data_IF_791332212052
#
_entry.id   IF_791332212052
#
_cell.length_a   1.000
_cell.length_b   1.000
_cell.length_c   1.000
_cell.angle_alpha   90.00
_cell.angle_beta   90.00
_cell.angle_gamma   90.00
#
_symmetry.space_group_name_H-M   'P 1'
#
loop_
_entity.id
_entity.type
_entity.pdbx_description
1 polymer ?
#
# COMPACT_ATOMS: atom_id res chain seq x y z
N UNK A 1 27.16 -2.08 30.01
CA UNK A 1 26.49 -0.95 29.88
C UNK A 1 26.53 -0.85 28.25
N UNK A 2 25.42 -1.40 27.07
CA UNK A 2 25.53 -0.98 25.46
C UNK A 2 24.30 0.13 25.72
N UNK A 3 24.35 1.43 25.34
CA UNK A 3 24.09 2.64 24.79
C UNK A 3 22.61 2.19 24.47
N UNK A 4 21.42 3.09 25.63
CA UNK A 4 19.49 2.45 25.26
C UNK A 4 19.66 3.83 24.29
N UNK A 5 20.05 4.36 23.01
CA UNK A 5 19.79 5.12 22.07
C UNK A 5 19.51 4.12 20.52
N UNK A 6 18.75 3.14 20.73
CA UNK A 6 17.60 2.69 19.42
C UNK A 6 18.06 3.97 18.53
N UNK A 7 18.31 3.47 17.15
CA UNK A 7 18.13 4.65 15.89
C UNK A 7 16.60 4.49 15.83
N UNK A 8 16.18 6.02 15.05
CA UNK A 8 14.62 6.04 15.30
C UNK A 8 14.21 4.80 13.52
N UNK A 9 15.39 4.23 13.43
CA UNK A 9 14.89 2.97 12.09
C UNK A 9 14.61 1.82 13.15
N UNK A 10 15.06 1.25 14.35
CA UNK A 10 14.63 0.57 14.88
C UNK A 10 13.52 0.25 15.29
N UNK A 11 12.21 1.58 15.64
CA UNK A 11 10.97 1.48 15.49
C UNK A 11 10.01 1.02 14.82
N UNK A 12 10.69 0.63 13.30
CA UNK A 12 9.45 0.27 12.35
C UNK A 12 9.75 -0.98 12.38
N UNK A 13 8.87 -1.65 12.24
CA UNK A 13 8.60 -3.18 12.00
C UNK A 13 8.39 -3.61 10.59
N UNK A 14 7.90 -3.05 9.59
CA UNK A 14 7.65 -3.14 7.99
C UNK A 14 8.77 -2.09 7.55
N UNK A 15 9.14 -2.01 6.69
CA UNK A 15 9.98 -0.94 5.41
C UNK A 15 8.81 0.18 4.64
N UNK A 16 8.78 1.42 5.09
CA UNK A 16 8.15 2.37 4.90
C UNK A 16 7.78 2.54 3.34
N UNK A 17 6.93 3.19 2.66
CA UNK A 17 6.68 3.23 1.40
C UNK A 17 7.24 4.98 1.18
N UNK A 18 8.87 4.92 1.54
CA UNK A 18 9.42 6.52 1.53
C UNK A 18 9.41 7.55 0.44
N UNK A 19 8.44 8.44 0.53
CA UNK A 19 8.61 9.39 -0.40
C UNK A 19 10.05 10.13 -0.10
N UNK A 20 11.02 10.60 -0.94
CA UNK A 20 12.15 11.38 -0.35
C UNK A 20 11.56 12.58 -0.44
N UNK A 21 11.24 12.63 0.91
CA UNK A 21 11.06 14.18 2.06
C UNK A 21 12.66 14.90 1.26
N UNK A 22 12.61 15.97 0.43
CA UNK A 22 14.35 16.47 0.00
C UNK A 22 14.80 17.14 1.23
N UNK A 23 15.81 17.07 1.69
CA UNK A 23 16.50 17.44 2.61
C UNK A 23 16.18 18.90 3.03
N UNK A 24 16.04 19.74 2.38
CA UNK A 24 14.97 21.17 2.57
C UNK A 24 13.77 20.90 3.53
N UNK A 25 13.17 20.08 3.40
CA UNK A 25 12.18 20.06 4.26
C UNK A 25 11.95 19.46 6.09
N UNK A 26 13.51 18.74 5.86
CA UNK A 26 13.78 18.44 7.60
C UNK A 26 14.45 19.44 8.78
N UNK A 27 15.18 20.78 7.77
CA UNK A 27 15.26 22.13 9.00
C UNK A 27 14.68 22.63 9.03
N UNK A 28 13.40 22.74 9.29
CA UNK A 28 12.58 23.45 9.81
C UNK A 28 11.52 23.13 11.04
N UNK A 29 12.00 22.19 11.94
CA UNK A 29 11.49 21.43 13.06
C UNK A 29 12.39 20.65 13.91
N UNK A 30 13.65 21.93 14.79
CA UNK A 30 13.81 20.97 15.64
C UNK A 30 13.91 22.53 17.22
N UNK A 31 12.82 22.01 18.08
CA UNK A 31 12.32 22.84 19.17
C UNK A 31 11.48 21.82 19.72
N UNK A 32 12.22 21.47 20.81
CA UNK A 32 11.49 20.06 21.77
C UNK A 32 10.24 20.51 22.16
N UNK A 33 9.72 19.24 22.51
CA UNK A 33 8.39 19.31 23.76
C UNK A 33 7.68 17.69 24.26
N UNK A 34 8.53 17.33 25.22
CA UNK A 34 7.24 16.61 25.84
C UNK A 34 5.77 16.32 26.09
N UNK A 35 5.39 16.39 25.20
CA UNK A 35 3.99 16.40 25.66
C UNK A 35 3.11 15.24 25.56
N UNK A 36 2.33 14.37 26.41
CA UNK A 36 1.63 13.50 26.60
C UNK A 36 0.77 13.34 25.47
N UNK A 37 0.04 12.64 24.38
CA UNK A 37 -0.90 12.57 23.85
C UNK A 37 -2.27 12.94 24.13
N UNK A 38 -2.43 14.20 23.73
CA UNK A 38 -4.12 14.98 23.96
C UNK A 38 -5.08 14.13 22.98
N UNK A 39 -5.97 13.27 23.00
CA UNK A 39 -6.66 12.86 22.24
C UNK A 39 -7.96 14.38 22.31
N UNK A 40 -7.73 14.55 20.76
CA UNK A 40 -8.65 15.59 20.14
C UNK A 40 -10.04 15.09 20.54
N UNK A 41 -10.56 16.31 21.10
CA UNK A 41 -12.22 16.29 21.31
C UNK A 41 -12.81 16.50 20.36
N UNK A 42 -12.57 16.79 19.34
CA UNK A 42 -12.96 17.14 18.49
C UNK A 42 -13.49 16.19 16.90
N UNK A 43 -12.80 15.19 17.01
CA UNK A 43 -13.32 14.10 16.08
C UNK A 43 -13.67 12.84 16.58
N UNK A 44 -14.63 12.98 17.86
CA UNK A 44 -14.94 11.51 19.03
C UNK A 44 -16.51 11.76 18.61
N UNK A 45 -16.78 12.69 17.90
CA UNK A 45 -18.54 12.68 17.88
C UNK A 45 -18.91 11.42 16.33
N UNK A 46 -17.95 11.00 15.35
CA UNK A 46 -18.83 9.94 14.64
C UNK A 46 -18.68 8.47 15.87
N UNK A 47 -20.06 7.82 15.92
CA UNK A 47 -20.20 7.07 16.29
C UNK A 47 -19.84 5.83 15.40
N UNK A 48 -19.31 6.09 14.29
CA UNK A 48 -18.91 4.65 13.05
C UNK A 48 -17.79 4.97 13.10
N UNK A 49 -16.70 4.17 13.28
CA UNK A 49 -15.25 3.97 12.97
C UNK A 49 -14.91 4.59 11.62
N UNK A 50 -15.26 4.11 10.55
CA UNK A 50 -15.54 4.49 9.17
C UNK A 50 -15.87 5.53 8.65
N UNK A 51 -16.60 6.32 9.33
CA UNK A 51 -16.87 7.74 8.81
C UNK A 51 -15.60 8.69 9.43
N UNK A 52 -15.34 8.64 10.94
CA UNK A 52 -13.96 8.64 11.77
C UNK A 52 -12.63 9.04 10.49
N UNK A 53 -12.62 7.76 10.18
CA UNK A 53 -11.11 7.43 9.09
C UNK A 53 -11.31 8.20 7.77
N UNK A 54 -12.48 8.09 7.57
CA UNK A 54 -13.08 8.91 6.44
C UNK A 54 -12.81 10.25 6.39
N UNK A 55 -13.30 10.74 7.44
CA UNK A 55 -12.87 12.23 8.20
C UNK A 55 -11.28 12.19 8.07
N UNK A 56 -10.23 11.65 8.62
CA UNK A 56 -9.34 11.89 8.37
C UNK A 56 -8.34 11.85 7.37
N UNK A 57 -9.07 11.08 6.13
CA UNK A 57 -8.52 10.84 5.09
C UNK A 57 -9.19 12.20 4.51
N UNK A 58 -10.17 12.84 4.05
CA UNK A 58 -10.63 14.09 4.06
C UNK A 58 -9.78 15.35 4.78
N UNK A 59 -9.41 15.46 5.66
CA UNK A 59 -8.64 16.69 6.54
C UNK A 59 -6.94 16.38 5.81
N UNK A 60 -6.47 15.21 5.41
CA UNK A 60 -4.83 15.13 6.20
C UNK A 60 -4.60 14.28 4.69
N UNK A 61 -5.16 13.83 4.11
CA UNK A 61 -4.72 13.05 2.62
C UNK A 61 -5.01 14.07 1.73
N UNK A 62 -6.27 14.73 1.41
CA UNK A 62 -6.34 15.04 0.44
C UNK A 62 -5.65 16.56 0.12
N UNK A 63 -4.21 16.71 0.04
CA UNK A 63 -3.11 17.66 0.09
C UNK A 63 -2.20 17.65 -0.92
N UNK A 64 -2.59 19.25 -1.97
CA UNK A 64 -1.78 19.39 -3.20
C UNK A 64 -0.52 18.39 -2.93
N UNK A 65 0.62 19.11 -1.33
CA UNK A 65 2.22 18.44 -1.31
C UNK A 65 2.22 17.71 -0.93
N UNK A 66 1.55 16.16 -0.96
CA UNK A 66 2.15 15.18 -0.39
C UNK A 66 1.00 14.30 -1.78
N UNK A 67 2.11 14.37 -3.11
CA UNK A 67 1.12 13.04 -3.98
C UNK A 67 1.14 11.71 -3.74
N UNK A 68 1.56 11.17 -2.39
CA UNK A 68 1.35 10.35 -2.29
C UNK A 68 0.48 9.69 -1.68
N UNK A 69 0.16 10.68 -0.04
CA UNK A 69 -1.03 10.50 0.51
C UNK A 69 -2.14 11.07 -0.32
N UNK A 70 -2.40 12.29 -1.43
CA UNK A 70 -3.41 12.07 -2.30
C UNK A 70 -3.48 11.37 -2.97
N UNK A 71 -2.80 10.17 -3.55
CA UNK A 71 -3.01 9.19 -3.82
C UNK A 71 -3.40 8.34 -3.19
N UNK A 72 -3.68 7.76 -2.41
CA UNK A 72 -3.98 6.79 -1.41
C UNK A 72 -5.29 7.04 -0.74
N UNK A 73 -5.54 8.59 -0.91
CA UNK A 73 -7.23 8.85 -0.94
C UNK A 73 -7.94 9.03 -1.96
N UNK A 74 -7.99 9.02 -3.04
CA UNK A 74 -7.79 8.43 -4.75
C UNK A 74 -8.51 6.98 -4.26
N UNK A 75 -7.20 6.07 -3.69
CA UNK A 75 -7.38 5.31 -3.82
C UNK A 75 -8.71 4.17 -2.87
N UNK A 76 -8.89 5.27 -1.63
CA UNK A 76 -9.74 5.06 -0.76
C UNK A 76 -11.16 5.82 -1.00
N UNK A 77 -11.19 6.34 -1.51
CA UNK A 77 -12.75 7.33 -2.06
C UNK A 77 -12.86 7.24 -3.60
N UNK A 78 -12.14 6.62 -4.30
CA UNK A 78 -12.73 5.98 -5.80
C UNK A 78 -12.21 7.51 -6.98
N UNK A 79 -12.77 6.84 -7.57
CA UNK A 79 -12.41 7.96 -9.36
C UNK A 79 -13.35 9.20 -9.04
N UNK A 80 -14.05 9.52 -7.99
CA UNK A 80 -14.62 10.65 -7.41
C UNK A 80 -14.15 11.67 -6.37
N UNK A 81 -12.87 11.29 -6.21
CA UNK A 81 -12.35 11.91 -5.10
C UNK A 81 -11.80 13.55 -5.49
N UNK A 82 -12.25 14.75 -4.79
CA UNK A 82 -11.53 15.49 -5.09
C UNK A 82 -11.03 16.59 -4.33
N UNK A 83 -10.25 17.47 -4.78
CA UNK A 83 -9.18 18.28 -4.57
C UNK A 83 -9.41 19.88 -4.43
N UNK A 84 -10.01 20.94 -3.60
CA UNK A 84 -10.48 21.67 -3.58
C UNK A 84 -11.26 22.09 -4.88
N UNK A 85 -12.52 21.30 -5.12
CA UNK A 85 -13.15 21.44 -6.22
C UNK A 85 -12.79 20.75 -7.39
N UNK A 86 -11.87 20.35 -8.04
CA UNK A 86 -11.33 19.84 -8.85
C UNK A 86 -11.00 18.24 -9.04
N UNK A 87 -11.07 17.47 -9.72
CA UNK A 87 -11.24 16.19 -9.75
C UNK A 87 -9.07 15.70 -9.54
N UNK A 88 -9.05 15.15 -8.42
CA UNK A 88 -7.77 14.86 -7.55
C UNK A 88 -6.68 13.70 -8.55
N UNK A 89 -7.80 13.04 -9.28
CA UNK A 89 -6.52 12.24 -10.59
C UNK A 89 -6.38 13.14 -11.36
N UNK A 90 -7.32 13.93 -11.83
CA UNK A 90 -6.87 14.83 -12.72
C UNK A 90 -5.38 16.02 -12.27
N UNK A 91 -5.34 16.28 -10.87
CA UNK A 91 -5.11 17.35 -10.82
C UNK A 91 -3.01 16.40 -10.28
N UNK A 92 -3.36 15.26 -9.98
CA UNK A 92 -1.95 14.60 -9.91
C UNK A 92 -1.46 14.38 -11.45
N UNK A 93 -2.04 13.96 -11.93
CA UNK A 93 -1.49 14.23 -13.50
C UNK A 93 -1.00 15.27 -14.45
N UNK A 94 -1.89 16.81 -14.24
CA UNK A 94 -1.29 17.37 -14.82
C UNK A 94 -0.13 17.69 -13.71
N UNK A 95 -0.39 17.89 -12.55
CA UNK A 95 1.03 18.50 -11.52
C UNK A 95 2.05 17.38 -11.64
N UNK A 96 1.98 16.46 -11.91
CA UNK A 96 3.60 15.32 -11.30
C UNK A 96 3.74 14.47 -12.34
N UNK A 97 2.74 14.26 -13.62
CA UNK A 97 3.70 13.57 -14.97
C UNK A 97 4.45 14.43 -15.60
N UNK A 98 5.36 13.80 -16.31
CA UNK A 98 6.74 14.39 -16.81
C UNK A 98 6.79 13.74 -17.75
N UNK A 99 7.66 13.91 -19.30
CA UNK A 99 7.32 13.17 -20.10
C UNK A 99 9.62 12.60 -20.18
N UNK A 100 9.65 11.88 -20.43
CA UNK A 100 10.76 11.18 -21.10
C UNK A 100 10.67 10.65 -22.60
N UNK A 101 12.05 11.08 -23.02
CA UNK A 101 12.57 10.84 -24.16
C UNK A 101 13.46 9.42 -24.32
N UNK A 102 12.69 8.40 -25.07
CA UNK A 102 13.45 6.97 -25.56
C UNK A 102 13.51 6.61 -27.10
N UNK A 103 14.76 6.56 -27.43
CA UNK A 103 14.65 5.98 -28.89
C UNK A 103 13.83 7.19 -29.65
N UNK A 104 14.10 8.49 -29.68
CA UNK A 104 13.35 9.47 -30.02
C UNK A 104 12.18 9.64 -30.17
N UNK A 105 11.71 9.26 -29.24
CA UNK A 105 9.60 9.17 -28.99
C UNK A 105 9.78 9.93 -27.37
N UNK A 106 8.62 10.36 -26.97
CA UNK A 106 8.61 10.80 -26.03
C UNK A 106 7.36 9.74 -25.02
N UNK A 107 7.00 9.42 -24.00
CA UNK A 107 6.27 8.47 -23.05
C UNK A 107 6.37 9.47 -21.89
N UNK A 108 4.76 9.31 -21.73
CA UNK A 108 3.94 10.12 -20.45
C UNK A 108 4.52 8.83 -18.94
N UNK A 109 5.26 9.62 -18.29
CA UNK A 109 5.18 8.80 -16.69
C UNK A 109 5.17 9.68 -15.52
N UNK A 110 5.81 9.20 -14.55
CA UNK A 110 5.92 9.47 -13.31
C UNK A 110 6.94 9.84 -12.61
N UNK A 111 7.91 10.54 -11.95
CA UNK A 111 9.09 10.21 -11.67
C UNK A 111 9.63 10.03 -10.44
N UNK A 112 10.50 8.96 -10.26
CA UNK A 112 10.74 8.18 -9.25
C UNK A 112 10.72 8.87 -7.63
N UNK A 113 11.22 10.45 -7.88
CA UNK A 113 11.24 11.47 -7.28
C UNK A 113 9.97 11.50 -6.52
N UNK A 114 8.59 11.87 -6.91
CA UNK A 114 7.50 11.81 -6.80
C UNK A 114 6.54 10.27 -6.32
N UNK A 115 7.02 9.11 -7.29
CA UNK A 115 5.92 8.06 -7.49
C UNK A 115 7.31 6.75 -7.06
N UNK A 116 7.36 6.39 -5.95
CA UNK A 116 8.26 5.48 -5.41
C UNK A 116 8.61 4.30 -5.55
N UNK A 117 7.16 3.84 -5.96
CA UNK A 117 6.80 2.39 -6.65
C UNK A 117 6.48 2.54 -7.70
N UNK A 118 7.31 2.14 -8.89
CA UNK A 118 6.72 1.79 -10.42
C UNK A 118 5.45 1.69 -10.69
N UNK A 119 4.92 2.05 -11.22
CA UNK A 119 3.28 2.84 -11.70
C UNK A 119 1.96 2.43 -10.36
N UNK A 120 2.81 2.94 -9.63
CA UNK A 120 1.63 3.02 -8.05
C UNK A 120 0.40 3.78 -8.77
N UNK A 121 0.30 5.08 -9.15
CA UNK A 121 -0.06 6.32 -9.37
C UNK A 121 -0.94 5.25 -10.25
N UNK A 122 -0.53 5.30 -11.84
CA UNK A 122 -1.45 4.75 -12.66
C UNK A 122 -2.03 3.18 -12.18
N UNK A 123 -1.62 2.19 -11.52
CA UNK A 123 -2.34 1.04 -10.86
C UNK A 123 -3.56 1.80 -10.08
N UNK A 124 -3.51 2.79 -9.24
CA UNK A 124 -4.39 3.11 -8.19
C UNK A 124 -5.34 4.13 -8.99
N UNK A 125 -5.48 4.51 -10.45
CA UNK A 125 -5.59 5.51 -11.06
C UNK A 125 -7.05 4.30 -11.75
N UNK A 126 -6.27 3.66 -12.22
CA UNK A 126 -7.50 2.42 -12.87
C UNK A 126 -7.90 1.74 -11.83
N UNK A 127 -7.39 1.05 -10.85
CA UNK A 127 -8.14 1.11 -9.42
C UNK A 127 -9.51 1.20 -9.09
N UNK A 128 -9.08 2.96 -8.72
CA UNK A 128 -10.52 3.48 -8.58
C UNK A 128 -11.69 3.87 -9.55
N UNK A 129 -11.39 3.52 -10.58
CA UNK A 129 -12.40 3.76 -12.20
C UNK A 129 -11.91 5.45 -12.80
N UNK A 130 -11.01 5.62 -12.41
CA UNK A 130 -10.68 6.92 -13.60
C UNK A 130 -10.55 6.55 -14.57
N UNK A 131 -11.54 7.11 -15.43
CA UNK A 131 -11.39 6.91 -17.17
C UNK A 131 -9.89 7.08 -18.04
N UNK A 132 -9.99 5.97 -18.95
CA UNK A 132 -8.63 5.84 -19.56
C UNK A 132 -8.50 7.52 -20.42
N UNK A 133 -9.67 7.96 -20.83
CA UNK A 133 -9.87 9.09 -21.59
C UNK A 133 -9.75 10.42 -20.49
N UNK A 134 -9.51 9.89 -19.37
CA UNK A 134 -9.33 11.45 -18.50
C UNK A 134 -8.11 12.58 -18.83
N UNK A 135 -8.61 13.64 -19.31
CA UNK A 135 -7.19 14.34 -20.18
C UNK A 135 -6.85 15.35 -18.91
N UNK A 136 -5.59 15.57 -19.09
CA UNK A 136 -4.82 16.74 -18.58
C UNK A 136 -3.62 17.71 -19.60
N UNK A 137 -3.39 18.72 -19.10
CA UNK A 137 -2.63 19.89 -19.82
C UNK A 137 -0.76 19.58 -19.38
N UNK A 138 -0.16 19.35 -20.01
CA UNK A 138 1.33 18.62 -20.07
C UNK A 138 2.14 19.42 -21.05
N UNK A 139 2.59 20.34 -20.53
CA UNK A 139 3.38 21.32 -22.16
C UNK A 139 3.00 21.88 -22.48
N UNK A 140 2.01 22.40 -22.46
CA UNK A 140 0.92 23.18 -23.30
C UNK A 140 0.12 22.20 -24.35
N UNK A 141 0.40 21.06 -23.98
CA UNK A 141 -0.46 19.74 -25.09
C UNK A 141 -1.40 18.71 -23.88
N UNK A 142 -2.69 18.82 -24.71
CA UNK A 142 -3.41 17.59 -24.29
C UNK A 142 -3.16 16.50 -24.04
N UNK A 143 -2.93 15.41 -23.06
CA UNK A 143 -2.53 14.14 -22.68
C UNK A 143 -4.05 13.69 -22.33
N UNK A 144 -4.05 12.16 -22.50
CA UNK A 144 -4.90 11.21 -20.86
C UNK A 144 -3.92 10.45 -20.33
N UNK A 145 -5.11 9.80 -19.22
CA UNK A 145 -3.93 8.98 -18.54
C UNK A 145 -3.85 7.46 -19.57
N UNK A 146 -4.63 6.94 -20.91
CA UNK A 146 -3.99 6.30 -21.95
C UNK A 146 -2.35 6.27 -22.01
N UNK A 147 -2.08 7.61 -22.35
CA UNK A 147 -0.82 8.09 -22.81
C UNK A 147 0.27 7.78 -21.58
N UNK A 148 -0.28 7.65 -20.35
CA UNK A 148 0.62 7.42 -19.11
C UNK A 148 0.80 5.87 -19.33
N UNK A 149 -0.52 5.29 -19.55
CA UNK A 149 -0.32 3.79 -19.27
C UNK A 149 0.44 3.25 -20.73
N UNK A 150 0.41 4.11 -21.64
CA UNK A 150 1.54 3.56 -23.03
C UNK A 150 2.86 4.22 -22.20
N UNK A 151 3.24 5.22 -21.83
CA UNK A 151 4.27 4.98 -20.84
C UNK A 151 5.08 4.57 -20.44
N UNK A 152 4.02 3.74 -19.72
CA UNK A 152 4.11 2.58 -17.95
C UNK A 152 4.76 1.43 -18.68
N UNK A 153 4.19 1.18 -19.72
CA UNK A 153 4.03 -0.32 -21.13
C UNK A 153 5.69 0.37 -21.75
N UNK A 154 6.13 1.15 -21.94
CA UNK A 154 6.89 1.34 -23.08
C UNK A 154 8.17 1.64 -21.91
N UNK A 155 7.93 1.92 -21.03
CA UNK A 155 9.51 2.54 -20.05
C UNK A 155 9.23 0.98 -18.97
N UNK A 156 8.86 0.31 -18.99
CA UNK A 156 8.91 -1.17 -17.98
C UNK A 156 9.82 -1.83 -18.58
N UNK A 157 11.10 -2.14 -17.68
CA UNK A 157 11.95 -2.98 -17.70
C UNK A 157 11.70 -4.43 -17.36
N UNK A 158 11.97 -5.33 -17.34
CA UNK A 158 11.65 -6.61 -16.60
C UNK A 158 12.84 -7.53 -16.99
N UNK A 159 13.90 -8.10 -15.84
CA UNK A 159 15.23 -8.98 -16.15
C UNK A 159 14.74 -9.41 -14.49
N UNK A 160 14.83 -10.72 -14.60
CA UNK A 160 13.73 -11.31 -12.97
C UNK A 160 15.02 -11.65 -12.12
N UNK A 161 16.41 -11.49 -12.44
CA UNK A 161 17.57 -11.78 -12.10
C UNK A 161 17.97 -10.28 -11.76
N UNK A 162 17.67 -9.24 -12.18
CA UNK A 162 17.67 -7.86 -11.28
C UNK A 162 17.29 -6.99 -10.80
N UNK A 163 15.83 -7.72 -11.13
CA UNK A 163 14.10 -6.71 -11.09
C UNK A 163 13.88 -6.56 -9.39
N UNK A 164 14.10 -5.53 -8.73
CA UNK A 164 13.34 -5.36 -7.25
C UNK A 164 12.59 -6.20 -7.20
N UNK A 165 12.45 -7.52 -6.51
CA UNK A 165 10.76 -8.09 -5.93
C UNK A 165 10.18 -7.19 -5.37
N UNK A 166 10.70 -6.10 -4.41
CA UNK A 166 9.48 -5.61 -3.45
C UNK A 166 8.99 -4.60 -4.48
N UNK A 167 9.00 -4.52 -5.50
CA UNK A 167 8.63 -3.19 -6.70
C UNK A 167 8.05 -3.74 -8.00
N UNK A 168 7.66 -4.89 -8.10
CA UNK A 168 7.06 -5.84 -8.84
C UNK A 168 5.70 -5.44 -8.98
N UNK A 169 4.91 -5.55 -7.86
CA UNK A 169 3.44 -5.68 -7.61
C UNK A 169 2.99 -4.75 -8.24
N UNK A 170 2.76 -3.11 -8.12
CA UNK A 170 2.47 -2.24 -8.82
C UNK A 170 2.68 -2.38 -10.07
N UNK A 171 3.18 -2.64 -10.90
CA UNK A 171 3.22 -2.91 -12.16
C UNK A 171 2.14 -4.25 -13.03
N UNK A 172 2.60 -4.84 -12.00
CA UNK A 172 1.97 -6.70 -12.72
C UNK A 172 -0.28 -5.89 -12.47
N UNK A 173 -0.32 -5.39 -11.34
CA UNK A 173 -1.73 -4.60 -10.99
C UNK A 173 -1.90 -4.01 -12.23
N UNK A 174 -1.19 -2.61 -12.60
CA UNK A 174 -1.22 -1.96 -13.73
C UNK A 174 -1.61 -2.34 -15.17
N UNK A 175 -0.62 -3.49 -15.17
CA UNK A 175 -0.63 -3.92 -16.62
C UNK A 175 -1.69 -5.44 -16.49
N UNK A 176 -2.39 -5.85 -15.36
CA UNK A 176 -3.29 -6.90 -15.51
C UNK A 176 -4.35 -5.79 -15.31
N UNK A 177 -4.89 -4.84 -14.75
CA UNK A 177 -5.87 -3.82 -15.00
C UNK A 177 -6.10 -3.67 -16.78
N UNK A 178 -4.96 -3.04 -17.12
CA UNK A 178 -4.84 -3.08 -18.64
C UNK A 178 -4.81 -4.00 -19.81
N UNK A 179 -5.07 -4.98 -19.21
CA UNK A 179 -4.85 -6.59 -20.06
C UNK A 179 -3.77 -6.41 -20.88
N UNK A 180 -2.86 -6.11 -20.37
CA UNK A 180 -1.34 -5.74 -20.96
C UNK A 180 -0.96 -7.80 -21.42
N UNK A 181 -1.33 -8.64 -22.14
CA UNK A 181 -0.81 -10.14 -21.95
C UNK A 181 0.35 -9.69 -22.43
N UNK A 182 1.06 -9.15 -23.48
CA UNK A 182 2.29 -9.16 -24.14
C UNK A 182 2.86 -7.70 -25.16
N UNK A 183 3.83 -7.25 -24.84
CA UNK A 183 4.22 -6.02 -25.55
C UNK A 183 5.60 -6.08 -25.96
N UNK A 184 6.45 -4.94 -26.68
CA UNK A 184 7.72 -4.93 -26.61
C UNK A 184 7.36 -3.26 -26.04
N UNK A 185 8.36 -3.31 -25.13
CA UNK A 185 8.87 -1.80 -24.17
C UNK A 185 9.38 -1.27 -25.62
N UNK A 186 9.70 0.22 -24.96
CA UNK A 186 10.61 1.41 -25.77
C UNK A 186 12.08 0.65 -26.02
N UNK A 187 12.94 0.02 -25.21
CA UNK A 187 13.89 -0.74 -25.48
C UNK A 187 14.56 -2.06 -26.35
N UNK A 188 12.81 -2.48 -26.85
CA UNK A 188 13.22 -3.88 -27.69
C UNK A 188 12.70 -5.06 -27.14
N UNK A 189 12.46 -4.73 -25.94
CA UNK A 189 12.60 -5.92 -25.06
C UNK A 189 10.82 -6.52 -25.07
N UNK A 190 10.87 -8.11 -25.20
CA UNK A 190 9.43 -8.48 -25.18
C UNK A 190 9.31 -8.53 -24.09
N UNK A 191 8.39 -7.82 -23.51
CA UNK A 191 7.41 -8.62 -22.14
C UNK A 191 6.46 -9.16 -22.11
N UNK A 192 6.18 -10.90 -21.07
CA UNK A 192 4.94 -11.30 -21.15
C UNK A 192 4.20 -11.19 -20.30
N UNK A 193 3.43 -10.70 -19.74
CA UNK A 193 2.39 -10.36 -18.18
C UNK A 193 2.95 -11.67 -17.51
N UNK A 194 2.06 -12.74 -18.05
CA UNK A 194 2.37 -14.44 -17.36
C UNK A 194 3.48 -14.14 -16.75
N UNK A 195 4.61 -14.17 -17.42
CA UNK A 195 6.37 -14.33 -16.86
C UNK A 195 6.39 -13.29 -15.93
N UNK A 196 5.73 -11.93 -15.84
CA UNK A 196 6.18 -11.23 -14.84
C UNK A 196 5.55 -11.73 -13.40
N UNK A 197 3.77 -12.32 -13.49
CA UNK A 197 2.98 -12.64 -12.67
C UNK A 197 3.71 -14.00 -12.08
N UNK A 198 4.35 -14.86 -12.86
CA UNK A 198 5.30 -16.23 -12.16
C UNK A 198 6.57 -15.79 -11.33
N UNK A 199 6.96 -15.18 -11.56
CA UNK A 199 7.99 -14.57 -11.04
C UNK A 199 7.80 -13.36 -9.38
N UNK A 200 6.51 -12.84 -9.59
CA UNK A 200 5.85 -12.50 -8.53
C UNK A 200 5.31 -13.46 -7.19
N UNK A 201 4.88 -14.39 -8.42
CA UNK A 201 4.27 -15.71 -7.34
C UNK A 201 5.78 -16.64 -6.87
N UNK A 202 6.46 -16.81 -7.32
CA UNK A 202 7.98 -17.20 -6.85
C UNK A 202 8.35 -16.43 -5.87
N UNK A 203 8.41 -15.43 -6.16
CA UNK A 203 8.98 -14.38 -4.93
C UNK A 203 8.43 -14.50 -3.52
N UNK A 204 6.94 -14.44 -3.58
CA UNK A 204 5.90 -14.40 -2.57
C UNK A 204 6.55 -15.70 -1.63
N UNK A 205 6.36 -16.89 -2.60
CA UNK A 205 6.23 -18.35 -1.91
C UNK A 205 7.60 -18.31 -1.11
N UNK A 206 8.83 -17.74 -1.75
CA UNK A 206 10.55 -18.06 -1.00
C UNK A 206 10.11 -17.18 0.39
N UNK A 207 9.72 -15.65 0.32
CA UNK A 207 8.99 -15.03 1.43
C UNK A 207 8.78 -15.89 2.30
N UNK A 208 7.31 -16.31 2.09
CA UNK A 208 6.28 -17.00 2.91
C UNK A 208 6.86 -19.08 3.47
N UNK A 209 7.86 -19.40 2.76
CA UNK A 209 8.09 -20.55 2.74
C UNK A 209 8.46 -20.69 4.08
N UNK A 210 8.85 -19.99 5.05
CA UNK A 210 9.43 -19.94 6.94
C UNK A 210 8.24 -20.14 7.27
N UNK A 211 6.69 -19.49 6.80
CA UNK A 211 5.64 -19.71 7.90
C UNK A 211 5.69 -20.87 8.02
N UNK A 212 5.39 -21.80 7.00
CA UNK A 212 4.52 -22.95 6.66
C UNK A 212 4.41 -23.84 7.93
N UNK A 213 5.49 -23.87 8.83
CA UNK A 213 5.74 -24.43 10.28
C UNK A 213 4.75 -24.39 11.25
N UNK A 214 4.89 -23.12 11.57
CA UNK A 214 3.99 -22.49 12.40
C UNK A 214 2.33 -22.45 11.64
N UNK A 215 2.22 -22.29 10.66
CA UNK A 215 0.65 -22.50 10.02
C UNK A 215 0.31 -23.63 9.99
N UNK A 216 1.04 -24.75 10.07
CA UNK A 216 0.74 -25.60 10.27
C UNK A 216 0.71 -25.81 12.02
N UNK A 217 0.87 -25.63 12.77
CA UNK A 217 1.18 -25.60 14.34
C UNK A 217 -0.40 -24.89 14.99
N UNK A 218 -0.70 -23.88 13.84
CA UNK A 218 -1.12 -22.95 14.44
C UNK A 218 -0.78 -22.21 15.82
N UNK A 219 0.52 -22.03 15.54
CA UNK A 219 0.98 -21.79 16.61
C UNK A 219 1.27 -19.85 16.17
N UNK A 220 2.01 -19.13 17.45
CA UNK A 220 2.57 -17.61 16.92
C UNK A 220 4.02 -17.48 16.07
N UNK A 221 4.20 -16.70 15.19
CA UNK A 221 5.13 -16.53 14.38
C UNK A 221 6.58 -16.19 15.73
N UNK A 222 7.55 -16.64 15.68
CA UNK A 222 8.59 -16.59 16.87
C UNK A 222 9.67 -15.16 16.71
N UNK A 223 9.94 -14.87 15.20
CA UNK A 223 10.10 -13.38 14.97
C UNK A 223 9.86 -12.83 13.62
N UNK A 224 10.65 -11.89 12.90
CA UNK A 224 10.44 -11.02 11.89
C UNK A 224 10.87 -12.29 10.91
N UNK A 225 10.22 -12.75 10.30
CA UNK A 225 10.07 -13.70 8.92
C UNK A 225 10.33 -12.99 7.58
N UNK A 226 11.34 -13.62 6.68
CA UNK A 226 11.25 -12.52 5.39
C UNK A 226 10.58 -11.79 4.57
N UNK A 227 9.17 -12.56 4.48
CA UNK A 227 8.11 -11.76 4.06
C UNK A 227 7.60 -10.29 4.50
N UNK A 228 8.33 -9.98 6.21
CA UNK A 228 8.43 -9.26 6.84
C UNK A 228 9.46 -7.89 6.11
N UNK A 229 10.22 -8.51 5.53
CA UNK A 229 11.00 -7.21 4.74
C UNK A 229 10.53 -6.71 3.63
N UNK A 230 9.09 -7.42 3.10
CA UNK A 230 8.40 -6.53 1.64
C UNK A 230 7.29 -5.82 2.25
N UNK A 231 7.69 -4.28 1.33
CA UNK A 231 6.68 -3.60 1.28
C UNK A 231 5.09 -4.02 2.28
N UNK A 232 4.85 -3.30 3.08
CA UNK A 232 3.58 -3.87 3.39
C UNK A 232 3.29 -5.41 4.27
N UNK A 233 4.40 -6.05 4.24
CA UNK A 233 4.67 -7.33 4.61
C UNK A 233 4.49 -8.14 3.45
N UNK A 234 4.61 -8.01 2.29
CA UNK A 234 4.32 -8.71 0.83
C UNK A 234 2.39 -8.52 0.38
N UNK A 235 1.81 -8.00 1.17
CA UNK A 235 0.07 -7.87 1.13
C UNK A 235 0.11 -7.29 -0.41
N UNK A 236 0.72 -6.14 -0.64
CA UNK A 236 0.62 -5.49 -2.25
C UNK A 236 1.41 -6.93 -3.19
N UNK A 237 2.07 -7.54 -3.25
CA UNK A 237 2.59 -8.72 -3.50
C UNK A 237 1.31 -9.58 -4.19
N UNK A 238 1.03 -10.13 -2.92
CA UNK A 238 -0.55 -11.11 -2.82
C UNK A 238 -1.61 -10.81 -3.56
N UNK A 239 -1.50 -9.05 -3.43
CA UNK A 239 -3.22 -8.65 -4.09
C UNK A 239 -2.56 -8.56 -5.39
N UNK A 240 -1.50 -7.92 -5.65
CA UNK A 240 -1.16 -7.90 -7.62
C UNK A 240 -1.20 -9.52 -8.08
N UNK A 241 -1.00 -10.73 -7.49
CA UNK A 241 -1.37 -11.59 -8.02
C UNK A 241 -2.74 -12.58 -8.17
N UNK A 242 -3.76 -11.68 -7.33
CA UNK A 242 -5.18 -12.00 -7.44
C UNK A 242 -5.60 -11.17 -8.41
N UNK A 243 -5.04 -9.67 -8.58
CA UNK A 243 -5.73 -8.83 -9.82
C UNK A 243 -5.04 -9.85 -10.82
N UNK A 244 -3.97 -10.36 -11.15
CA UNK A 244 -3.46 -11.36 -12.47
C UNK A 244 -4.62 -12.27 -12.49
N UNK A 245 -5.12 -13.48 -11.50
CA UNK A 245 -5.35 -13.83 -11.56
C UNK A 245 -7.05 -13.76 -12.05
N UNK A 246 -8.00 -12.67 -11.60
CA UNK A 246 -8.78 -12.16 -12.22
C UNK A 246 -8.72 -11.91 -13.92
N UNK A 247 -7.67 -11.52 -14.36
CA UNK A 247 -7.91 -11.10 -15.90
C UNK A 247 -6.94 -12.46 -16.72
N UNK A 248 -7.05 -13.36 -15.74
CA UNK A 248 -6.31 -14.91 -16.36
C UNK A 248 -4.94 -15.14 -16.71
N UNK A 249 -3.89 -13.89 -15.70
CA UNK A 249 -2.44 -13.91 -16.28
C UNK A 249 -2.16 -15.37 -14.90
N UNK A 250 -2.87 -16.04 -14.43
CA UNK A 250 -2.43 -16.88 -13.32
C UNK A 250 -2.47 -17.96 -14.36
N UNK A 251 -1.50 -18.96 -14.50
CA UNK A 251 -1.44 -19.91 -14.88
C UNK A 251 -2.58 -21.42 -14.51
N UNK A 252 -2.84 -22.02 -14.67
CA UNK A 252 -3.44 -23.25 -14.12
C UNK A 252 -2.86 -23.77 -13.15
N UNK A 253 -1.27 -24.16 -13.40
CA UNK A 253 -0.97 -24.82 -12.54
C UNK A 253 -0.23 -24.05 -11.57
N UNK A 254 -0.83 -22.87 -11.58
CA UNK A 254 -0.06 -22.25 -10.18
C UNK A 254 -1.12 -21.44 -9.05
N UNK A 255 -1.99 -22.02 -9.41
CA UNK A 255 -3.34 -21.94 -8.42
C UNK A 255 -3.42 -22.46 -7.27
N UNK A 256 -3.18 -23.51 -6.91
CA UNK A 256 -2.66 -24.23 -5.93
C UNK A 256 -1.61 -23.60 -4.70
N UNK A 257 -0.38 -23.24 -5.52
CA UNK A 257 0.04 -22.39 -4.83
C UNK A 257 -0.56 -21.04 -4.37
N UNK A 258 -1.23 -20.25 -5.41
CA UNK A 258 -1.64 -18.99 -5.12
C UNK A 258 -3.06 -19.03 -3.77
N UNK A 259 -3.23 -20.46 -3.77
CA UNK A 259 -4.42 -20.36 -2.86
C UNK A 259 -3.76 -20.67 -1.46
N UNK A 260 -2.70 -21.54 -1.20
CA UNK A 260 -1.50 -21.85 -0.42
C UNK A 260 -1.34 -20.21 0.41
N UNK A 261 -0.87 -19.38 -0.47
CA UNK A 261 -0.75 -17.98 -0.13
C UNK A 261 -1.82 -17.19 0.82
N UNK A 262 -3.01 -17.41 -0.13
CA UNK A 262 -4.37 -16.92 0.64
C UNK A 262 -4.42 -17.43 1.68
N UNK A 263 -3.90 -19.01 2.23
CA UNK A 263 -4.78 -19.77 3.27
C UNK A 263 -3.47 -19.10 4.28
N UNK A 264 -2.05 -18.75 3.94
CA UNK A 264 -0.90 -18.12 4.94
C UNK A 264 -1.24 -16.65 5.05
N UNK A 265 -2.11 -15.85 4.40
CA UNK A 265 -2.53 -14.29 4.79
C UNK A 265 -3.52 -14.28 5.51
N UNK A 266 -4.53 -15.63 5.58
CA UNK A 266 -5.54 -15.72 6.41
C UNK A 266 -4.85 -15.95 8.15
N UNK A 267 -3.98 -16.96 7.97
CA UNK A 267 -3.18 -17.00 8.94
C UNK A 267 -2.62 -15.76 9.27
N UNK A 268 -2.04 -15.29 8.90
CA UNK A 268 -1.16 -13.82 9.22
C UNK A 268 -1.87 -12.88 9.92
N UNK A 269 -3.47 -12.81 9.52
CA UNK A 269 -4.47 -12.08 9.85
C UNK A 269 -4.53 -11.72 11.69
N UNK A 270 -4.22 -13.21 12.46
CA UNK A 270 -3.92 -13.37 13.85
C UNK A 270 -2.42 -13.08 13.69
N UNK A 271 -1.01 -14.23 13.34
CA UNK A 271 0.02 -14.70 14.10
C UNK A 271 0.64 -13.43 13.84
N UNK A 272 0.84 -12.28 12.63
CA UNK A 272 1.47 -11.05 12.78
C UNK A 272 1.31 -9.64 13.70
N UNK A 273 -0.24 -9.38 14.06
CA UNK A 273 -0.79 -9.08 15.05
C UNK A 273 -0.36 -9.40 16.27
N UNK A 274 -0.04 -10.31 16.90
CA UNK A 274 0.28 -10.95 17.51
C UNK A 274 2.13 -10.86 18.12
N UNK A 275 2.47 -10.66 17.24
CA UNK A 275 4.07 -10.57 16.44
C UNK A 275 4.33 -9.36 17.01
N UNK A 276 3.67 -8.29 16.32
CA UNK A 276 3.18 -6.81 16.59
C UNK A 276 3.54 -6.73 17.91
N UNK A 277 2.53 -6.69 18.70
CA UNK A 277 2.20 -6.49 19.92
C UNK A 277 3.43 -7.02 20.46
N UNK A 278 4.20 -8.43 20.26
CA UNK A 278 5.33 -8.71 21.57
C UNK A 278 6.39 -7.60 20.93
N UNK A 279 6.56 -7.12 19.76
CA UNK A 279 8.03 -6.24 19.30
C UNK A 279 7.41 -4.98 20.37
N UNK A 280 6.25 -4.64 20.08
CA UNK A 280 6.32 -3.31 21.12
C UNK A 280 6.34 -2.87 22.21
N UNK A 281 5.80 -4.20 22.95
CA UNK A 281 5.79 -4.57 24.61
C UNK A 281 7.86 -4.40 25.25
N UNK A 282 7.83 -4.99 24.16
CA UNK A 282 9.64 -5.49 24.40
C UNK A 282 10.77 -3.97 24.22
N UNK A 283 9.66 -3.31 23.29
CA UNK A 283 10.92 -2.12 23.32
C UNK A 283 10.88 -0.76 24.74
N UNK A 284 10.14 -1.31 25.61
CA UNK A 284 10.28 -0.56 26.62
C UNK A 284 9.47 0.96 26.24
N UNK A 285 10.20 1.67 27.45
CA UNK A 285 9.48 2.87 27.47
C UNK A 285 10.12 3.82 26.35
N UNK A 286 9.68 3.66 25.18
CA UNK A 286 9.77 4.47 23.77
C UNK A 286 8.24 5.15 23.77
N UNK A 287 8.59 6.59 23.42
CA UNK A 287 7.37 7.74 23.26
C UNK A 287 6.65 6.88 21.66
N UNK A 288 5.26 7.45 22.08
CA UNK A 288 4.60 6.70 20.57
C UNK A 288 4.61 5.46 20.52
N UNK A 289 5.42 4.38 20.78
CA UNK A 289 5.11 2.92 20.61
C UNK A 289 3.76 2.56 20.11
N UNK A 290 3.07 2.96 21.39
CA UNK A 290 1.22 2.48 21.29
C UNK A 290 0.54 3.42 19.85
N UNK A 291 1.11 4.08 18.92
CA UNK A 291 0.81 4.45 18.27
C UNK A 291 1.56 4.00 17.21
N UNK A 292 3.08 3.89 16.71
CA UNK A 292 3.80 3.00 16.40
C UNK A 292 3.08 1.31 16.18
N UNK A 293 2.41 0.94 17.28
CA UNK A 293 2.09 -0.31 17.53
C UNK A 293 0.77 -0.42 16.41
N UNK A 294 -0.18 0.51 16.67
CA UNK A 294 -1.60 0.71 15.92
C UNK A 294 -1.48 0.82 14.73
N UNK A 295 -0.47 1.91 14.41
CA UNK A 295 -0.26 2.03 12.84
C UNK A 295 0.36 0.89 11.99
N UNK A 296 1.72 0.04 12.54
CA UNK A 296 1.80 -0.93 12.10
C UNK A 296 0.90 -2.26 11.75
N UNK A 297 -0.12 -2.24 12.86
CA UNK A 297 -1.48 -2.89 12.78
C UNK A 297 -2.39 -2.91 11.89
N UNK A 298 -2.74 -1.60 11.29
CA UNK A 298 -3.87 -0.89 10.92
C UNK A 298 -3.16 -1.13 9.29
N UNK A 299 -1.97 -1.10 9.01
CA UNK A 299 -1.23 -1.40 8.00
C UNK A 299 -1.26 -2.49 7.29
N UNK A 300 -1.28 -3.44 8.24
CA UNK A 300 -0.70 -4.84 7.94
C UNK A 300 -2.45 -5.79 8.06
N UNK A 301 -3.83 -5.14 8.33
CA UNK A 301 -4.69 -5.90 8.69
C UNK A 301 -5.62 -5.03 7.34
N UNK A 302 -5.56 -3.81 7.21
CA UNK A 302 -6.30 -3.18 6.25
C UNK A 302 -5.60 -3.74 4.48
N UNK A 303 -4.35 -3.64 4.78
CA UNK A 303 -3.85 -4.24 3.35
C UNK A 303 -4.26 -5.69 2.84
N UNK A 304 -4.47 -6.82 3.89
CA UNK A 304 -5.04 -8.14 4.24
C UNK A 304 -6.57 -8.06 3.74
N UNK A 305 -7.25 -7.07 4.35
CA UNK A 305 -8.58 -7.33 4.29
C UNK A 305 -9.10 -6.60 2.45
N UNK A 306 -8.02 -5.83 1.89
CA UNK A 306 -7.62 -5.33 0.98
C UNK A 306 -7.70 -6.79 -0.31
N UNK A 307 -6.91 -7.58 0.00
CA UNK A 307 -6.73 -8.27 -0.45
C UNK A 307 -7.63 -9.43 -0.28
N UNK A 308 -8.83 -9.98 0.85
CA UNK A 308 -9.41 -11.01 0.95
C UNK A 308 -10.55 -10.41 0.41
N UNK A 309 -11.22 -9.22 0.59
CA UNK A 309 -12.21 -9.01 0.07
C UNK A 309 -12.11 -8.64 -1.34
N UNK A 310 -11.17 -8.46 -2.16
CA UNK A 310 -10.77 -8.31 -3.60
C UNK A 310 -11.31 -9.87 -4.22
N UNK A 311 -10.26 -10.99 -3.61
CA UNK A 311 -10.40 -12.24 -3.33
C UNK A 311 -12.04 -12.62 -3.17
N UNK A 312 -12.81 -12.28 -2.52
CA UNK A 312 -14.21 -13.07 -2.66
C UNK A 312 -15.11 -12.31 -3.42
N UNK A 313 -14.61 -10.37 -3.50
CA UNK A 313 -16.00 -9.96 -4.41
C UNK A 313 -15.68 -10.29 -6.00
N UNK A 314 -14.07 -10.82 -6.49
CA UNK A 314 -13.70 -11.73 -8.05
C UNK A 314 -14.11 -13.02 -7.85
N UNK A 315 -14.65 -13.88 -6.06
CA UNK A 315 -15.31 -15.33 -6.40
C UNK A 315 -13.98 -15.76 -6.82
N UNK A 316 -12.09 -15.30 -6.84
CA UNK A 316 -11.04 -16.35 -6.77
C UNK A 316 -10.82 -17.00 -5.63
N UNK A 317 -11.57 -17.14 -4.91
CA UNK A 317 -11.58 -18.21 -3.82
C UNK A 317 -12.69 -18.32 -2.96
N UNK A 318 -13.20 -19.37 -2.33
CA UNK A 318 -13.78 -19.82 -1.52
C UNK A 318 -13.64 -20.02 0.18
N UNK A 319 -13.67 -19.31 0.69
CA UNK A 319 -13.60 -18.91 2.50
C UNK A 319 -14.95 -20.44 2.81
N UNK A 320 -13.88 -21.21 3.59
CA UNK A 320 -14.94 -22.04 4.95
C UNK A 320 -14.89 -21.25 5.86
N UNK A 321 -15.57 -21.51 7.28
CA UNK A 321 -15.89 -21.12 8.18
C UNK A 321 -15.35 -20.49 9.34
N UNK A 322 -13.85 -20.94 9.00
CA UNK A 322 -12.80 -20.59 9.88
C UNK A 322 -12.22 -19.27 9.43
N UNK A 323 -12.14 -19.31 8.06
CA UNK A 323 -11.47 -18.81 7.70
C UNK A 323 -12.47 -17.42 7.30
N UNK A 324 -13.60 -17.08 7.30
CA UNK A 324 -14.61 -16.26 7.53
C UNK A 324 -14.59 -15.08 8.80
N UNK A 325 -14.16 -16.51 10.13
CA UNK A 325 -14.32 -15.68 11.11
C UNK A 325 -12.95 -15.32 11.66
N UNK A 326 -11.66 -15.75 11.25
CA UNK A 326 -10.66 -14.82 11.46
C UNK A 326 -10.56 -13.83 10.68
N UNK A 327 -11.19 -13.29 9.58
CA UNK A 327 -11.40 -12.10 8.58
C UNK A 327 -12.28 -10.80 9.60
N UNK A 328 -13.77 -11.86 10.11
CA UNK A 328 -14.76 -11.15 10.86
C UNK A 328 -13.90 -10.30 11.74
N UNK A 329 -12.85 -11.31 12.52
CA UNK A 329 -12.36 -10.83 14.17
C UNK A 329 -11.10 -9.62 13.37
N UNK A 330 -10.34 -9.84 12.63
CA UNK A 330 -9.66 -8.52 11.77
C UNK A 330 -10.52 -7.53 11.27
N UNK A 331 -11.35 -7.84 10.83
CA UNK A 331 -12.47 -6.61 10.93
C UNK A 331 -12.99 -6.03 12.05
N UNK A 332 -13.38 -6.51 12.85
CA UNK A 332 -13.53 -5.36 14.02
C UNK A 332 -12.03 -5.21 14.99
N UNK A 333 -10.95 -5.57 14.45
CA UNK A 333 -9.67 -4.96 14.78
C UNK A 333 -9.39 -3.69 14.23
N UNK A 334 -9.63 -4.11 12.88
CA UNK A 334 -9.23 -2.78 12.12
C UNK A 334 -10.55 -1.89 12.22
N UNK A 335 -11.50 -2.02 12.75
CA UNK A 335 -13.02 -1.05 13.05
C UNK A 335 -12.54 -0.21 14.35
N UNK A 336 -11.67 -1.19 15.26
CA UNK A 336 -11.18 -0.36 16.94
C UNK A 336 -9.84 0.42 16.40
N UNK A 337 -9.10 0.02 15.44
CA UNK A 337 -7.55 1.23 14.72
C UNK A 337 -8.03 2.10 14.11
N UNK A 338 -8.86 2.03 13.31
CA UNK A 338 -9.79 3.76 12.88
C UNK A 338 -10.62 4.07 13.90
N UNK A 339 -11.04 3.97 15.09
CA UNK A 339 -10.98 4.73 15.87
C UNK A 339 -10.52 4.99 17.11
N UNK A 340 -9.08 4.66 17.25
CA UNK A 340 -8.01 5.13 18.13
C UNK A 340 -7.15 5.98 17.41
N UNK A 341 -6.75 5.68 16.13
CA UNK A 341 -6.39 6.98 15.10
C UNK A 341 -7.27 8.12 15.15
N UNK A 342 -8.74 8.32 14.91
CA UNK A 342 -9.20 9.20 15.10
C UNK A 342 -9.60 10.32 16.56
N UNK A 343 -9.07 9.10 17.39
CA UNK A 343 -9.35 9.88 18.43
C UNK A 343 -7.33 10.28 18.79
N UNK A 344 -6.85 10.49 17.88
CA UNK A 344 -5.26 11.30 18.03
C UNK A 344 -5.39 12.69 17.57
N UNK A 345 -4.24 13.45 18.40
CA UNK A 345 -3.91 14.59 17.93
C UNK A 345 -2.89 14.33 16.80
N UNK A 346 -3.16 14.40 15.44
CA UNK A 346 -2.01 13.77 14.58
C UNK A 346 -1.82 14.79 14.07
N UNK A 347 -1.92 16.51 14.56
CA UNK A 347 -0.65 17.32 14.12
C UNK A 347 0.55 16.99 15.18
N UNK A 348 -0.01 16.77 16.40
CA UNK A 348 0.99 16.52 17.38
C UNK A 348 1.90 15.52 16.82
N UNK A 349 1.16 14.04 16.48
CA UNK A 349 2.04 13.37 15.53
C UNK A 349 3.21 13.62 14.51
N UNK A 350 2.35 14.66 13.52
CA UNK A 350 3.07 15.23 12.26
C UNK A 350 4.35 16.11 13.13
N UNK A 351 4.17 16.57 14.19
CA UNK A 351 5.15 17.37 14.67
C UNK A 351 6.52 16.57 14.92
N UNK A 352 6.48 14.98 15.96
CA UNK A 352 7.08 14.75 16.37
C UNK A 352 7.28 13.68 15.48
N UNK A 353 6.53 13.02 14.34
CA UNK A 353 7.31 12.17 13.71
C UNK A 353 6.50 11.82 12.17
N UNK A 354 7.31 12.75 11.41
CA UNK A 354 6.24 12.76 10.10
C UNK A 354 6.10 11.87 9.09
N UNK A 355 7.09 10.90 9.17
CA UNK A 355 6.97 9.76 8.71
C UNK A 355 5.89 8.47 9.32
N UNK A 356 6.12 8.88 10.73
CA UNK A 356 4.47 8.10 11.04
C UNK A 356 3.18 8.48 10.66
N UNK A 357 3.62 9.87 11.17
CA UNK A 357 1.66 10.49 10.16
C UNK A 357 1.56 10.07 9.52
N UNK A 358 2.30 10.36 8.00
CA UNK A 358 1.91 10.28 6.68
C UNK A 358 1.90 8.49 6.68
N UNK A 359 2.55 7.95 7.54
CA UNK A 359 1.87 6.12 7.07
C UNK A 359 0.83 5.95 7.92
N UNK A 360 -0.20 6.29 8.83
CA UNK A 360 -1.10 6.32 9.62
C UNK A 360 -2.40 6.54 8.70
N UNK A 361 -1.97 8.28 7.92
CA UNK A 361 -3.49 8.25 6.37
C UNK A 361 -3.39 7.46 5.53
N UNK A 362 -2.02 7.28 5.10
CA UNK A 362 -1.84 5.81 3.83
C UNK A 362 -2.43 4.87 4.56
N UNK A 363 -2.37 4.46 5.05
CA UNK A 363 -2.86 2.99 6.15
C UNK A 363 -4.10 3.22 6.30
N UNK A 364 -4.70 4.30 6.80
CA UNK A 364 -6.30 4.52 7.26
C UNK A 364 -6.74 4.28 5.64
N UNK A 365 -6.37 5.11 4.55
CA UNK A 365 -7.25 4.89 3.17
C UNK A 365 -7.04 3.19 3.03
N UNK A 366 -5.79 2.59 3.22
CA UNK A 366 -6.48 1.10 2.94
C UNK A 366 -7.06 0.49 4.04
N UNK A 367 -7.26 0.46 4.65
CA UNK A 367 -7.95 0.37 6.04
C UNK A 367 -9.59 0.35 5.78
N UNK A 368 -9.91 2.02 4.96
CA UNK A 368 -11.41 2.02 4.72
C UNK A 368 -11.70 1.27 3.74
N UNK A 369 -10.99 1.51 2.23
CA UNK A 369 -11.08 0.97 1.06
C UNK A 369 -11.27 -1.26 1.52
N UNK A 370 -10.31 -1.71 2.66
CA UNK A 370 -10.20 -2.95 3.23
C UNK A 370 -11.97 -3.30 3.70
N UNK A 371 -12.33 -2.19 4.48
CA UNK A 371 -13.42 -2.39 4.64
C UNK A 371 -14.82 -2.48 4.07
N UNK A 372 -14.43 -1.42 2.96
CA UNK A 372 -15.56 -1.71 1.89
C UNK A 372 -15.80 -2.76 0.73
N UNK A 373 -14.76 -3.92 1.07
CA UNK A 373 -15.18 -4.73 0.04
C UNK A 373 -15.42 -6.14 0.92
N UNK A 374 -15.48 -6.00 2.21
CA UNK A 374 -15.47 -7.51 3.46
C UNK A 374 -17.12 -7.18 3.72
#
# INVERSE_FOLDING_TARGET
MRSALGTVMDLWFYPACKSHFTRRQFLTFALGASIAPAISAGLAESRNPVEGAQLIIQRHALTPHDPWALVHAIRALGGGCRLHGENAATYVLRTYARKQAVNARYWIYFPASVEIHTNMFLKTFLEAGVPRSTTFQLDGQTFRLEDVADGAKALFRFDPDAFDPNNVAWSLIAFAELQAAEWQNAYGQRIQLKTVAAFGLRVLQQATDGLMPFFQAGGPLPQKMPIHGFTCGGTHLCYSLLVAARHGFIEAASWPLLRQQLDLLIYRLQADPQLLDRYYQNLGHVADAEVFRAGAKLKLLGHALECLGYAQFHQLFQLDQKARAHIEEARQEVLGLCAYVTGLDLEAVRRRSPQLYQQIIGDTCHAVRGLSLI
#
